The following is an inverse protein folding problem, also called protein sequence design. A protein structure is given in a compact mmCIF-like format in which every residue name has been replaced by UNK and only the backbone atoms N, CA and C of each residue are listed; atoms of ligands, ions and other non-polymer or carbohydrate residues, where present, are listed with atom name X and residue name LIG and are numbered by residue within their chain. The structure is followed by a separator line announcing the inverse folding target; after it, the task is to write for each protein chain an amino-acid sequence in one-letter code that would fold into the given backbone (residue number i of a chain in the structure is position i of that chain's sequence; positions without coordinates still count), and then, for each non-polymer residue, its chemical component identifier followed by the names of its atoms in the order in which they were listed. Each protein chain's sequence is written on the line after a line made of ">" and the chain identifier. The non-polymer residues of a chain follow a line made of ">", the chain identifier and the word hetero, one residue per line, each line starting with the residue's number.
data_IF_218776753348
#
_entry.id   IF_218776753348
#
_cell.length_a   1.000
_cell.length_b   1.000
_cell.length_c   1.000
_cell.angle_alpha   90.00
_cell.angle_beta   90.00
_cell.angle_gamma   90.00
#
_symmetry.space_group_name_H-M   'P 1'
#
loop_
_entity.id
_entity.type
_entity.pdbx_description
1 polymer ?
#
# COMPACT_ATOMS: atom_id res chain seq x y z
N UNK A 1 -7.92 -17.56 9.67
CA UNK A 1 -7.58 -18.28 8.88
C UNK A 1 -6.52 -16.85 7.92
N UNK A 2 -5.88 -16.96 7.43
CA UNK A 2 -5.35 -15.23 6.79
C UNK A 2 -4.99 -15.71 5.65
N UNK A 3 -5.88 -15.33 4.75
CA UNK A 3 -5.71 -15.66 3.19
C UNK A 3 -4.37 -14.63 2.75
N UNK A 4 -3.53 -15.97 2.43
CA UNK A 4 -2.03 -15.25 1.75
C UNK A 4 -2.69 -14.57 0.23
N UNK A 5 -2.05 -13.73 0.30
CA UNK A 5 -2.42 -12.90 -1.23
C UNK A 5 -1.03 -12.40 -1.60
N UNK A 6 -0.43 -13.15 -2.97
CA UNK A 6 0.78 -12.75 -3.71
C UNK A 6 0.51 -11.01 -4.50
N UNK A 7 1.74 -10.27 -4.81
CA UNK A 7 1.46 -9.35 -5.20
C UNK A 7 2.86 -8.60 -5.99
N UNK A 8 3.54 -7.93 -6.69
CA UNK A 8 4.23 -7.83 -7.72
C UNK A 8 4.17 -6.21 -7.14
N UNK A 9 5.00 -5.21 -6.57
CA UNK A 9 5.30 -3.82 -6.61
C UNK A 9 6.47 -3.56 -7.45
N UNK A 10 6.20 -2.45 -8.06
CA UNK A 10 7.52 -1.87 -8.87
C UNK A 10 7.87 -0.78 -7.94
N UNK A 11 9.16 -0.40 -7.23
CA UNK A 11 9.39 0.48 -7.05
C UNK A 11 10.27 1.43 -7.45
N UNK A 12 9.70 2.89 -7.35
CA UNK A 12 10.67 3.95 -8.34
C UNK A 12 11.11 4.84 -7.11
N UNK A 13 12.43 4.49 -7.34
CA UNK A 13 13.59 5.69 -6.17
C UNK A 13 13.54 6.54 -7.56
N UNK A 14 12.72 7.99 -7.55
CA UNK A 14 12.57 9.12 -8.01
C UNK A 14 13.92 10.09 -7.58
N UNK A 15 14.24 11.12 -8.32
CA UNK A 15 15.63 12.38 -8.04
C UNK A 15 15.03 12.57 -6.55
N UNK A 16 14.41 12.47 -5.92
CA UNK A 16 14.30 12.81 -4.37
C UNK A 16 15.17 11.54 -3.35
N UNK A 17 16.02 11.41 -3.01
CA UNK A 17 16.47 10.55 -2.43
C UNK A 17 15.69 10.08 -0.98
N UNK A 18 15.09 10.95 -0.47
CA UNK A 18 14.14 10.97 0.88
C UNK A 18 13.05 10.44 0.68
N UNK A 19 12.75 10.04 -0.44
CA UNK A 19 11.34 9.78 -0.85
C UNK A 19 10.93 8.10 -2.16
N UNK A 20 10.37 7.11 -1.19
CA UNK A 20 10.61 5.79 -2.13
C UNK A 20 9.38 5.87 -2.85
N UNK A 21 8.97 5.76 -3.91
CA UNK A 21 7.24 5.08 -4.07
C UNK A 21 7.29 3.83 -4.76
N UNK A 22 6.62 3.06 -4.30
CA UNK A 22 5.64 1.86 -5.24
C UNK A 22 4.29 1.87 -5.82
N UNK A 23 4.20 1.20 -6.93
CA UNK A 23 2.59 0.89 -7.26
C UNK A 23 2.77 -0.83 -7.74
N UNK A 24 1.60 -1.09 -7.45
CA UNK A 24 1.43 -2.45 -8.05
C UNK A 24 1.51 -3.04 -9.61
N UNK A 25 2.32 -3.28 -10.14
CA UNK A 25 2.67 -4.32 -10.83
C UNK A 25 1.36 -5.21 -10.93
N UNK A 26 0.95 -6.28 -10.57
CA UNK A 26 0.54 -7.30 -10.82
C UNK A 26 -0.43 -7.97 -9.00
N UNK A 27 -1.64 -8.56 -9.06
CA UNK A 27 -1.94 -8.48 -7.71
C UNK A 27 -3.20 -9.97 -7.91
N UNK A 28 -2.97 -10.50 -7.10
CA UNK A 28 -4.47 -11.65 -7.18
C UNK A 28 -6.06 -10.96 -6.51
N UNK A 29 -5.64 -9.95 -5.51
CA UNK A 29 -7.08 -9.57 -4.87
C UNK A 29 -7.05 -7.40 -4.71
N UNK A 30 -5.73 -7.24 -5.08
CA UNK A 30 -5.80 -5.87 -5.14
C UNK A 30 -5.75 -5.32 -6.70
N UNK A 31 -7.02 -4.24 -6.72
CA UNK A 31 -6.93 -3.73 -8.11
C UNK A 31 -5.77 -2.96 -8.43
N UNK A 32 -5.89 -2.23 -7.01
CA UNK A 32 -4.57 -0.76 -7.01
C UNK A 32 -4.26 -0.85 -5.94
N UNK A 33 -2.29 -0.76 -5.76
CA UNK A 33 -2.19 -0.81 -4.57
C UNK A 33 -0.64 0.31 -4.63
N UNK A 34 -0.74 1.48 -3.82
CA UNK A 34 0.24 2.45 -4.23
C UNK A 34 0.57 3.20 -2.85
N UNK A 35 1.54 3.31 -2.77
CA UNK A 35 2.44 4.20 -1.78
C UNK A 35 3.30 4.44 -1.88
N UNK A 36 4.08 5.54 -0.87
CA UNK A 36 5.27 6.00 -0.69
C UNK A 36 5.75 6.26 0.76
N UNK A 37 7.14 6.04 1.00
CA UNK A 37 8.10 5.90 2.12
C UNK A 37 8.76 7.70 2.25
N UNK A 38 7.91 8.43 3.12
CA UNK A 38 9.12 9.47 3.14
C UNK A 38 9.94 9.85 4.02
N UNK A 39 11.22 10.11 4.12
CA UNK A 39 12.04 10.20 5.59
C UNK A 39 12.13 11.77 5.66
N UNK A 40 11.70 12.05 6.71
CA UNK A 40 11.94 12.91 7.76
C UNK A 40 12.93 13.47 8.97
N UNK A 41 13.74 14.61 9.14
CA UNK A 41 14.63 14.28 9.81
C UNK A 41 13.41 15.10 11.16
N UNK A 42 13.91 14.15 12.22
CA UNK A 42 13.11 14.40 13.94
C UNK A 42 14.19 15.73 14.36
N UNK A 43 12.60 16.75 14.70
CA UNK A 43 13.47 17.95 15.64
C UNK A 43 13.67 17.35 16.78
N UNK A 44 15.48 17.81 17.21
CA UNK A 44 15.79 17.84 18.31
C UNK A 44 16.35 16.02 18.60
N UNK A 45 16.72 15.44 17.24
CA UNK A 45 17.85 14.26 17.13
C UNK A 45 18.13 13.83 16.45
N UNK A 46 19.68 14.11 16.27
CA UNK A 46 20.17 14.08 14.88
C UNK A 46 20.60 12.66 13.92
N UNK A 47 19.93 11.72 14.94
CA UNK A 47 20.26 10.28 14.86
C UNK A 47 18.84 9.62 14.53
N UNK A 48 18.29 10.32 14.56
CA UNK A 48 16.34 9.80 14.43
C UNK A 48 16.09 9.99 13.19
N UNK A 49 15.45 9.47 12.45
CA UNK A 49 14.57 9.84 11.34
C UNK A 49 13.11 9.32 11.10
N UNK A 50 12.04 10.12 10.87
CA UNK A 50 11.22 9.59 10.63
C UNK A 50 10.51 9.29 9.59
N UNK A 51 9.79 7.87 9.88
CA UNK A 51 9.50 7.35 8.00
C UNK A 51 7.63 7.36 8.24
N UNK A 52 7.27 8.24 7.23
CA UNK A 52 5.79 8.44 6.83
C UNK A 52 6.10 7.71 6.14
N UNK A 53 4.62 6.88 6.02
CA UNK A 53 4.23 5.84 5.70
C UNK A 53 2.62 6.37 4.98
N UNK A 54 2.32 6.18 3.47
CA UNK A 54 1.42 6.52 3.10
C UNK A 54 0.81 5.46 2.07
N UNK A 55 -0.36 4.95 2.18
CA UNK A 55 -0.84 3.52 1.48
C UNK A 55 -2.13 3.96 1.02
N UNK A 56 -2.18 3.46 -0.08
CA UNK A 56 -3.55 3.41 -0.95
C UNK A 56 -3.57 2.98 -1.16
N UNK A 57 -4.89 1.59 -0.84
CA UNK A 57 -5.41 0.22 -1.33
C UNK A 57 -6.83 0.49 -2.14
N UNK A 58 -6.51 0.24 -3.29
CA UNK A 58 -8.20 -0.61 -4.18
C UNK A 58 -8.29 -2.01 -3.89
N UNK A 59 -9.26 -2.40 -3.21
CA UNK A 59 -9.81 -4.12 -2.94
C UNK A 59 -10.73 -4.51 -4.27
N UNK A 60 -10.89 -5.62 -4.88
CA UNK A 60 -12.13 -6.19 -6.10
C UNK A 60 -12.31 -7.13 -4.40
N UNK A 61 -13.44 -6.56 -3.93
CA UNK A 61 -14.00 -7.39 -3.10
C UNK A 61 -15.83 -7.50 -3.58
N UNK A 62 -15.33 -8.95 -3.88
CA UNK A 62 -17.05 -9.61 -4.30
C UNK A 62 -17.69 -9.57 -2.86
N UNK A 63 -18.39 -8.88 -2.37
CA UNK A 63 -19.23 -8.96 -1.29
C UNK A 63 -20.38 -10.15 -1.58
N UNK A 64 -20.02 -11.14 -0.93
CA UNK A 64 -20.66 -12.34 -0.75
C UNK A 64 -22.27 -11.78 -1.40
N UNK A 65 -23.59 -12.21 -2.43
CA UNK A 65 -24.66 -11.95 -2.23
C UNK A 65 -25.37 -11.88 -0.49
N UNK A 66 -25.74 -10.97 -0.26
CA UNK A 66 -26.74 -10.85 0.66
C UNK A 66 -28.16 -11.11 0.38
N UNK A 67 -28.88 -12.31 0.57
CA UNK A 67 -30.03 -12.52 0.81
C UNK A 67 -30.81 -13.16 -0.73
N UNK A 68 -31.37 -14.08 -0.64
CA UNK A 68 -32.65 -14.31 -1.49
C UNK A 68 -33.80 -13.35 -1.28
N UNK A 69 -34.68 -13.01 -1.90
CA UNK A 69 -35.41 -12.17 -1.73
C UNK A 69 -36.47 -13.35 -1.05
N UNK A 70 -37.71 -12.20 -0.05
CA UNK A 70 -38.52 -13.43 0.74
C UNK A 70 -39.64 -13.81 -0.31
N UNK A 71 -39.82 -15.07 0.36
CA UNK A 71 -40.72 -16.03 -0.32
C UNK A 71 -42.58 -15.24 -1.13
#
# INVERSE_FOLDING_TARGET
>A
MGRSTTYTLRYSYGSNPLRISWRLLEGDLLERMSGEYEFLAVPGDSDATQVVYDLGVDLLIRLPGICPPPP
#
